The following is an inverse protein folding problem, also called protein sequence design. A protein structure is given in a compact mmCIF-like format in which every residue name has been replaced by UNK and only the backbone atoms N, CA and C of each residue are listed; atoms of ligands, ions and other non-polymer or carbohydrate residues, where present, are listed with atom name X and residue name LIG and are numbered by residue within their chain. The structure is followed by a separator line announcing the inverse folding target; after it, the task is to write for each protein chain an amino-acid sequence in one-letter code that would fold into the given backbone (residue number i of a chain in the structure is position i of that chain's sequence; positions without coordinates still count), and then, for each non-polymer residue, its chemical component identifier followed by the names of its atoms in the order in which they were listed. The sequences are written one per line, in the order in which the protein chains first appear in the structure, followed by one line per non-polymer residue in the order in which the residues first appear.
data_IF_682331711192
#
_entry.id   IF_682331711192
#
_cell.length_a   1.000
_cell.length_b   1.000
_cell.length_c   1.000
_cell.angle_alpha   90.00
_cell.angle_beta   90.00
_cell.angle_gamma   90.00
#
_symmetry.space_group_name_H-M   'P 1'
#
loop_
_entity.id
_entity.type
_entity.pdbx_description
1 polymer ?
#
# COMPACT_ATOMS: atom_id res chain seq x y z
N UNK A 1 12.37 20.83 22.31
CA UNK A 1 11.93 19.54 22.41
C UNK A 1 12.27 19.12 22.97
N UNK A 2 11.78 18.86 22.34
CA UNK A 2 12.03 18.35 22.66
C UNK A 2 11.72 18.07 22.02
N UNK A 3 11.76 17.76 22.27
CA UNK A 3 11.57 17.34 21.49
C UNK A 3 11.46 17.12 21.08
N UNK A 4 10.81 16.38 21.28
CA UNK A 4 10.87 15.84 20.69
C UNK A 4 11.61 15.03 19.64
N UNK A 5 11.68 15.02 20.09
CA UNK A 5 12.56 14.43 19.47
C UNK A 5 13.06 13.53 18.53
N UNK A 6 14.11 13.33 18.92
CA UNK A 6 14.62 12.56 17.95
C UNK A 6 14.42 11.14 18.07
N UNK A 7 14.32 10.39 18.91
CA UNK A 7 13.87 9.06 18.91
C UNK A 7 12.42 8.94 18.88
N UNK A 8 11.59 10.23 18.90
CA UNK A 8 10.08 9.84 17.58
C UNK A 8 10.35 10.59 16.37
N UNK A 9 11.59 10.42 15.83
CA UNK A 9 11.58 11.21 14.26
C UNK A 9 11.07 9.82 14.05
N UNK A 10 10.00 10.65 12.76
CA UNK A 10 8.37 9.90 12.22
C UNK A 10 8.63 10.47 10.66
N UNK A 11 8.89 9.94 9.76
CA UNK A 11 8.12 10.37 8.31
C UNK A 11 7.18 9.99 8.06
N UNK A 12 6.15 10.74 7.71
CA UNK A 12 4.98 10.13 7.36
C UNK A 12 4.70 10.34 6.36
N UNK A 13 4.75 9.18 4.94
CA UNK A 13 4.50 9.71 3.54
C UNK A 13 3.05 8.79 2.99
N UNK A 14 2.39 10.06 2.04
CA UNK A 14 1.28 9.69 2.19
C UNK A 14 1.48 9.45 0.48
N UNK A 15 0.75 8.60 0.54
CA UNK A 15 0.56 7.74 -0.88
C UNK A 15 -0.81 7.18 -1.56
N UNK A 16 -0.96 7.41 -2.67
CA UNK A 16 -2.74 7.13 -3.66
C UNK A 16 -2.45 6.18 -4.18
N UNK A 17 -3.64 5.19 -3.66
CA UNK A 17 -3.86 3.90 -4.63
C UNK A 17 -4.99 3.95 -5.36
N UNK A 18 -4.53 3.78 -6.66
CA UNK A 18 -5.40 3.56 -8.15
C UNK A 18 -5.75 1.75 -8.08
N UNK A 19 -6.88 1.51 -8.29
CA UNK A 19 -6.94 -0.01 -8.99
C UNK A 19 -7.76 0.29 -9.84
N UNK A 20 -7.67 -0.23 -10.93
CA UNK A 20 -8.46 -0.13 -11.72
C UNK A 20 -8.95 -1.79 -12.28
N UNK A 21 -10.48 -2.30 -12.73
CA UNK A 21 -10.33 -3.52 -13.24
C UNK A 21 -10.59 -3.17 -14.70
N UNK A 22 -9.20 -3.68 -15.90
CA UNK A 22 -8.93 -3.91 -16.85
C UNK A 22 -9.59 -5.32 -17.32
N UNK A 23 -10.22 -6.47 -16.60
CA UNK A 23 -10.53 -7.13 -17.56
C UNK A 23 -12.28 -7.14 -17.28
N UNK A 24 -12.24 -8.39 -18.04
CA UNK A 24 -14.16 -8.28 -18.47
C UNK A 24 -15.05 -9.30 -17.45
N UNK A 25 -14.70 -9.40 -16.38
CA UNK A 25 -15.26 -9.95 -15.45
C UNK A 25 -15.26 -9.08 -14.02
N UNK A 26 -16.20 -8.91 -13.58
CA UNK A 26 -16.19 -8.52 -11.62
C UNK A 26 -15.50 -8.95 -11.09
N UNK A 27 -14.75 -8.01 -10.14
CA UNK A 27 -13.57 -8.66 -9.03
C UNK A 27 -13.64 -8.01 -7.72
N UNK A 28 -13.24 -8.66 -6.87
CA UNK A 28 -13.44 -8.02 -5.01
C UNK A 28 -11.92 -8.07 -4.92
N UNK A 29 -11.86 -7.66 -4.23
CA UNK A 29 -10.46 -7.13 -3.40
C UNK A 29 -10.79 -7.69 -2.05
N UNK A 30 -9.94 -8.57 -2.11
CA UNK A 30 -9.71 -9.46 -0.76
C UNK A 30 -8.98 -9.22 0.48
N UNK A 31 -7.67 -9.02 0.05
CA UNK A 31 -6.45 -9.12 0.96
C UNK A 31 -5.43 -8.24 0.30
N UNK A 32 -5.06 -7.59 1.22
CA UNK A 32 -3.45 -6.66 0.54
C UNK A 32 -1.85 -7.71 1.37
N UNK A 33 -0.96 -7.37 1.14
CA UNK A 33 0.41 -7.84 1.68
C UNK A 33 1.19 -6.63 0.85
N UNK A 34 1.59 -6.02 2.02
CA UNK A 34 3.04 -5.07 2.29
C UNK A 34 4.00 -5.29 2.38
N UNK A 35 5.12 -5.05 2.21
CA UNK A 35 6.59 -5.50 2.10
C UNK A 35 7.02 -4.02 2.64
N UNK A 36 7.34 -3.34 3.39
CA UNK A 36 7.74 -1.71 3.51
C UNK A 36 9.01 -2.21 4.40
N UNK A 37 10.42 -1.85 3.58
CA UNK A 37 11.39 -1.33 4.05
C UNK A 37 12.51 0.23 4.77
N UNK A 38 12.88 0.43 5.68
CA UNK A 38 13.02 1.32 6.37
C UNK A 38 14.17 0.86 6.48
N UNK A 39 15.45 2.32 6.09
CA UNK A 39 16.91 2.01 5.83
C UNK A 39 17.14 1.77 7.26
N UNK A 40 16.78 2.86 7.93
CA UNK A 40 16.85 2.69 9.50
C UNK A 40 16.67 1.06 10.25
N UNK A 41 15.57 0.59 9.94
CA UNK A 41 14.52 -0.72 10.19
C UNK A 41 14.33 -1.95 10.44
N UNK A 42 14.73 -2.14 8.49
CA UNK A 42 14.73 -2.76 8.07
C UNK A 42 12.99 -3.29 7.56
N UNK A 43 12.83 -4.68 6.92
CA UNK A 43 11.32 -5.24 6.86
C UNK A 43 10.26 -5.14 7.46
N UNK A 44 9.46 -4.34 7.12
CA UNK A 44 7.87 -4.89 8.02
C UNK A 44 7.06 -5.43 7.19
N UNK A 45 6.77 -6.43 7.43
CA UNK A 45 5.34 -7.03 6.54
C UNK A 45 4.04 -6.55 7.03
N UNK A 46 3.33 -6.25 6.56
CA UNK A 46 1.77 -5.97 6.54
C UNK A 46 0.92 -6.08 6.12
N UNK A 47 -0.16 -7.35 6.80
CA UNK A 47 -1.02 -7.94 5.45
C UNK A 47 -2.92 -7.10 6.38
N UNK A 48 -3.55 -7.63 5.85
CA UNK A 48 -4.69 -6.83 6.02
C UNK A 48 -5.80 -7.19 5.07
N UNK A 49 -6.98 -7.12 5.31
CA UNK A 49 -8.68 -7.26 4.65
C UNK A 49 -8.63 -6.02 3.63
N UNK A 50 -8.37 -5.83 2.32
CA UNK A 50 -8.91 -5.30 1.39
C UNK A 50 -7.45 -4.11 1.24
N UNK A 51 -8.40 -2.76 1.08
CA UNK A 51 -7.56 -1.13 0.93
C UNK A 51 -8.12 -0.40 2.49
N UNK A 52 -7.26 -0.24 3.41
CA UNK A 52 -7.72 0.63 4.71
C UNK A 52 -9.26 -0.40 5.04
N UNK A 53 -8.96 -1.93 5.17
CA UNK A 53 -10.35 -2.33 5.77
C UNK A 53 -11.59 -2.63 4.53
N UNK A 54 -11.58 -2.02 3.82
CA UNK A 54 -12.70 -1.61 2.60
C UNK A 54 -12.23 -3.32 1.56
N UNK A 55 -13.11 -3.72 1.57
CA UNK A 55 -13.27 -4.71 0.44
C UNK A 55 -14.00 -4.42 -1.07
N UNK A 56 -13.73 -3.31 -1.87
CA UNK A 56 -14.54 -3.10 -3.21
C UNK A 56 -14.72 -3.92 -4.30
N UNK A 57 -15.86 -4.47 -4.44
CA UNK A 57 -16.12 -4.75 -5.73
C UNK A 57 -16.23 -3.80 -7.17
N UNK A 58 -15.59 -4.34 -8.19
CA UNK A 58 -14.93 -3.85 -9.22
C UNK A 58 -15.66 -4.24 -10.49
N UNK A 59 -16.85 -3.82 -11.29
CA UNK A 59 -17.15 -3.85 -12.34
C UNK A 59 -16.06 -3.85 -13.21
N UNK A 60 -16.14 -4.27 -15.14
CA UNK A 60 -15.29 -4.05 -15.99
C UNK A 60 -15.50 -2.64 -16.73
N UNK A 61 -14.31 -1.75 -15.89
CA UNK A 61 -14.39 -0.65 -16.07
C UNK A 61 -14.01 0.27 -15.16
N UNK A 62 -14.36 0.06 -14.10
CA UNK A 62 -14.45 0.37 -12.76
C UNK A 62 -13.08 0.61 -11.88
N UNK A 63 -13.09 2.01 -11.67
CA UNK A 63 -11.74 2.27 -10.04
C UNK A 63 -12.17 2.10 -8.84
N UNK A 64 -11.15 2.06 -7.86
CA UNK A 64 -11.58 2.70 -6.88
C UNK A 64 -9.86 3.21 -6.76
N UNK A 65 -9.78 4.30 -5.80
CA UNK A 65 -8.48 5.12 -5.47
C UNK A 65 -9.15 5.62 -3.99
N UNK A 66 -7.97 5.50 -3.20
CA UNK A 66 -7.86 5.89 -1.84
C UNK A 66 -6.67 6.87 -1.27
N UNK A 67 -6.75 7.47 -0.28
CA UNK A 67 -5.50 7.90 0.36
C UNK A 67 -4.69 6.69 1.37
N UNK A 68 -3.46 6.43 1.42
CA UNK A 68 -3.08 5.80 2.63
C UNK A 68 -2.18 6.36 3.24
N UNK A 69 -0.89 6.26 4.47
CA UNK A 69 -0.01 6.47 5.14
C UNK A 69 0.88 5.74 5.69
N UNK A 70 2.11 5.49 5.41
CA UNK A 70 3.04 5.01 6.02
C UNK A 70 3.99 5.29 6.84
N UNK A 71 4.63 5.23 7.99
CA UNK A 71 5.63 6.10 8.66
C UNK A 71 6.88 4.97 8.75
N UNK A 72 8.19 5.67 8.18
CA UNK A 72 9.78 5.53 8.40
C UNK A 72 9.84 6.38 9.03
N UNK A 73 11.34 5.58 10.20
CA UNK A 73 11.77 5.86 10.86
C UNK A 73 13.21 6.87 10.22
N UNK A 74 13.43 6.49 9.41
CA UNK A 74 14.57 6.99 8.94
C UNK A 74 14.48 8.04 7.75
N UNK A 75 12.84 8.05 7.39
CA UNK A 75 12.88 9.15 6.28
C UNK A 75 13.27 8.93 4.44
N UNK A 76 13.43 7.34 4.63
CA UNK A 76 14.22 6.73 3.26
C UNK A 76 13.58 5.57 3.45
N UNK A 77 13.30 4.66 2.20
CA UNK A 77 12.70 3.52 2.66
C UNK A 77 12.05 2.95 0.93
N UNK A 78 10.80 2.21 1.15
CA UNK A 78 10.05 1.33 -0.31
C UNK A 78 9.32 0.74 0.26
N UNK A 79 8.49 0.48 -0.49
CA UNK A 79 7.18 -0.07 -0.58
C UNK A 79 6.99 -1.28 -1.96
N UNK A 80 6.59 -2.32 -1.45
CA UNK A 80 6.03 -3.18 -2.65
C UNK A 80 5.04 -4.44 -2.04
N UNK A 81 4.18 -4.61 -2.95
CA UNK A 81 3.63 -5.74 -2.14
C UNK A 81 2.96 -6.24 -3.18
N UNK A 82 1.25 -7.16 -2.93
CA UNK A 82 0.82 -7.51 -3.93
C UNK A 82 -0.59 -7.37 -2.68
N UNK A 83 -1.68 -7.48 -4.10
CA UNK A 83 -3.34 -7.56 -3.63
C UNK A 83 -3.76 -9.30 -4.20
N UNK A 84 -5.15 -9.02 -3.63
CA UNK A 84 -5.70 -10.75 -3.87
C UNK A 84 -7.00 -10.43 -3.69
N UNK A 85 -7.48 -10.71 -4.86
CA UNK A 85 -8.58 -10.52 -5.91
C UNK A 85 -9.44 -12.04 -5.91
N UNK A 86 -10.43 -11.66 -5.77
CA UNK A 86 -11.25 -12.70 -6.25
C UNK A 86 -12.09 -12.42 -7.51
N UNK A 87 -12.55 -13.45 -8.56
CA UNK A 87 -13.26 -13.21 -9.64
C UNK A 87 -14.56 -13.17 -9.40
N UNK A 88 -15.55 -12.82 -9.18
CA UNK A 88 -16.84 -13.18 -8.90
C UNK A 88 -17.80 -13.70 -10.12
N UNK A 89 -17.06 -13.98 -11.03
CA UNK A 89 -17.89 -14.98 -11.76
C UNK A 89 -17.29 -16.14 -11.51
N UNK A 90 -15.73 -16.14 -11.68
CA UNK A 90 -15.81 -17.82 -11.35
C UNK A 90 -14.99 -18.14 -10.59
N UNK A 91 -14.82 -17.52 -9.29
CA UNK A 91 -14.95 -17.38 -7.86
C UNK A 91 -13.77 -18.41 -7.15
N UNK A 92 -12.46 -17.98 -8.10
CA UNK A 92 -11.16 -18.10 -8.10
C UNK A 92 -10.54 -17.15 -7.40
N UNK A 93 -9.22 -17.17 -6.99
CA UNK A 93 -9.12 -15.78 -6.12
C UNK A 93 -7.46 -15.82 -7.38
N UNK A 94 -6.73 -14.41 -7.32
CA UNK A 94 -5.49 -14.39 -8.29
C UNK A 94 -5.08 -13.45 -7.32
N UNK A 95 -3.34 -13.20 -7.58
CA UNK A 95 -2.83 -11.85 -7.47
C UNK A 95 -2.34 -11.00 -8.39
N UNK A 96 -2.17 -10.04 -7.59
CA UNK A 96 -1.80 -9.04 -8.43
C UNK A 96 -0.76 -7.73 -8.10
N UNK A 97 0.45 -7.99 -8.56
CA UNK A 97 1.89 -7.31 -7.64
C UNK A 97 1.71 -5.76 -8.12
N UNK A 98 2.33 -5.59 -6.91
CA UNK A 98 2.35 -3.69 -7.05
C UNK A 98 4.01 -3.32 -7.08
N UNK A 99 4.52 -2.99 -8.03
CA UNK A 99 5.71 -2.79 -8.27
C UNK A 99 6.16 -1.85 -6.72
N UNK A 100 7.47 -2.18 -6.86
CA UNK A 100 8.23 -1.45 -5.84
C UNK A 100 8.44 0.28 -6.05
N UNK A 101 7.91 0.94 -5.08
CA UNK A 101 8.36 2.31 -5.18
C UNK A 101 8.84 2.92 -3.77
N UNK A 102 9.54 3.97 -3.64
CA UNK A 102 10.69 4.16 -3.31
C UNK A 102 10.27 5.86 -2.35
N UNK A 103 10.09 5.85 -1.22
CA UNK A 103 9.98 7.12 -0.03
C UNK A 103 11.04 7.39 0.19
N UNK A 104 10.93 8.75 -0.21
CA UNK A 104 12.63 9.56 0.49
C UNK A 104 11.90 10.98 1.02
N UNK A 105 12.15 11.61 1.97
CA UNK A 105 11.41 12.49 2.69
C UNK A 105 12.03 13.75 2.10
N UNK A 106 11.01 14.59 1.86
CA UNK A 106 11.64 15.74 1.44
C UNK A 106 12.34 16.70 2.36
N UNK A 107 12.03 16.52 3.42
CA UNK A 107 12.78 17.11 4.65
C UNK A 107 14.57 16.84 4.50
N UNK A 108 14.80 15.29 4.12
CA UNK A 108 15.73 15.33 4.11
C UNK A 108 16.74 15.93 2.55
N UNK A 109 16.00 16.71 1.85
CA UNK A 109 16.32 16.79 0.70
C UNK A 109 16.92 18.84 0.83
N UNK A 110 16.91 18.96 1.80
CA UNK A 110 16.99 20.30 2.62
C UNK A 110 18.32 20.13 3.42
#
# INVERSE_FOLDING_TARGET
MKNSFPADNRFVFRYNIVIENLGNDAVKLMKRRWLIYDVSFGFTEVMGDGVIGMTPELQPGESFSCFSNVILRSGVGNMQGNYIFKNLETLETFESDIPKFNLVSEVLCN
#
